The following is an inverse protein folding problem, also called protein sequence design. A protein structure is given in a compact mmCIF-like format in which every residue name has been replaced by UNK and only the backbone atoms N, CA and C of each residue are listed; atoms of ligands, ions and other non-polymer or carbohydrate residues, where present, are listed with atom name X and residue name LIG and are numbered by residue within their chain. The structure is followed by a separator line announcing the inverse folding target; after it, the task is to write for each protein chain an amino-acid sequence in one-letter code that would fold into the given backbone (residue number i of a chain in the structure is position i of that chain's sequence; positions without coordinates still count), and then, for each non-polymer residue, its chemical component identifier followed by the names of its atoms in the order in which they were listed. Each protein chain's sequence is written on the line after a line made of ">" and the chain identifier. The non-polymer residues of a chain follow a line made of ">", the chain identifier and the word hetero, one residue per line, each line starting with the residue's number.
data_IF_918054228885
#
_entry.id   IF_918054228885
#
_cell.length_a   1.000
_cell.length_b   1.000
_cell.length_c   1.000
_cell.angle_alpha   90.00
_cell.angle_beta   90.00
_cell.angle_gamma   90.00
#
_symmetry.space_group_name_H-M   'P 1'
#
loop_
_entity.id
_entity.type
_entity.pdbx_description
1 polymer ?
#
# COMPACT_ATOMS: atom_id res chain seq x y z
N UNK A 1 23.96 -44.64 32.39
CA UNK A 1 24.04 -43.54 31.11
C UNK A 1 23.06 -42.56 31.75
N UNK A 2 23.93 -41.46 32.30
CA UNK A 2 23.03 -40.76 32.88
C UNK A 2 22.87 -39.15 31.43
N UNK A 3 21.65 -39.40 30.75
CA UNK A 3 21.64 -38.78 30.04
C UNK A 3 21.60 -37.14 30.07
N UNK A 4 22.32 -35.98 30.08
CA UNK A 4 22.79 -34.50 30.26
C UNK A 4 20.96 -33.75 29.67
N UNK A 5 20.73 -33.12 30.16
CA UNK A 5 19.05 -32.35 29.48
C UNK A 5 19.83 -31.20 28.86
N UNK A 6 19.84 -31.25 27.84
CA UNK A 6 20.54 -30.09 26.88
C UNK A 6 19.94 -28.67 27.58
N UNK A 7 19.41 -27.68 28.48
CA UNK A 7 18.48 -26.52 27.93
C UNK A 7 19.61 -25.26 27.57
N UNK A 8 18.41 -24.68 26.59
CA UNK A 8 18.65 -23.82 25.66
C UNK A 8 18.55 -22.14 26.17
N UNK A 9 18.93 -21.59 26.42
CA UNK A 9 19.10 -20.19 26.74
C UNK A 9 18.94 -19.28 25.37
N UNK A 10 17.64 -18.13 25.35
CA UNK A 10 17.30 -17.48 24.53
C UNK A 10 17.63 -16.36 25.19
N UNK A 11 18.71 -15.73 24.31
CA UNK A 11 18.74 -14.04 24.89
C UNK A 11 17.73 -13.23 24.93
N UNK A 12 17.16 -12.49 25.87
CA UNK A 12 16.74 -11.63 25.83
C UNK A 12 16.61 -10.68 24.66
N UNK A 13 16.34 -9.67 23.88
CA UNK A 13 16.35 -8.56 22.75
C UNK A 13 16.92 -7.51 23.56
N UNK A 14 17.41 -7.02 22.69
CA UNK A 14 17.76 -5.64 23.31
C UNK A 14 17.00 -4.34 23.33
N UNK A 15 17.17 -3.62 23.75
CA UNK A 15 16.27 -2.23 23.70
C UNK A 15 16.59 -1.93 22.14
N UNK A 16 17.50 -2.04 21.34
CA UNK A 16 17.39 -1.95 19.82
C UNK A 16 16.64 -2.92 19.19
N UNK A 17 16.40 -4.08 19.15
CA UNK A 17 15.70 -5.16 18.88
C UNK A 17 14.28 -4.59 18.99
N UNK A 18 13.73 -4.53 20.98
CA UNK A 18 12.79 -4.24 20.78
C UNK A 18 11.82 -2.76 19.74
N UNK A 19 12.99 -1.78 20.14
CA UNK A 19 11.89 -0.63 19.20
C UNK A 19 12.25 -1.11 17.85
N UNK A 20 13.33 -1.56 16.96
CA UNK A 20 13.17 -2.11 15.51
C UNK A 20 11.39 -3.08 15.58
N UNK A 21 11.52 -3.81 16.44
CA UNK A 21 10.15 -4.47 16.38
C UNK A 21 8.97 -4.17 16.46
N UNK A 22 9.13 -2.72 17.65
CA UNK A 22 7.95 -1.72 17.38
C UNK A 22 8.03 -0.71 16.17
N UNK A 23 8.70 -0.10 15.79
CA UNK A 23 9.00 0.12 14.40
C UNK A 23 8.02 -0.36 13.13
N UNK A 24 8.42 -1.67 13.23
CA UNK A 24 7.83 -2.72 12.02
C UNK A 24 6.87 -3.11 12.56
N UNK A 25 6.50 -2.67 13.37
CA UNK A 25 4.97 -3.20 13.48
C UNK A 25 3.67 -2.22 13.06
N UNK A 26 4.28 -1.10 14.07
CA UNK A 26 3.47 0.37 13.73
C UNK A 26 3.77 0.84 11.89
N UNK A 27 5.02 0.65 11.26
CA UNK A 27 4.73 1.08 9.96
C UNK A 27 4.36 0.29 9.08
N UNK A 28 4.04 -1.39 9.41
CA UNK A 28 3.51 -2.26 9.01
C UNK A 28 2.18 -1.69 8.48
N UNK A 29 0.62 -1.76 9.49
CA UNK A 29 -0.28 -0.89 9.43
C UNK A 29 -0.23 0.51 8.30
N UNK A 30 0.56 1.44 8.34
CA UNK A 30 0.53 2.35 7.31
C UNK A 30 0.52 1.78 6.05
N UNK A 31 1.91 1.16 6.04
CA UNK A 31 2.56 0.78 4.58
C UNK A 31 1.16 -0.09 3.93
N UNK A 32 0.24 -1.19 4.55
CA UNK A 32 -0.78 -1.20 3.66
C UNK A 32 -2.30 -0.55 3.46
N UNK A 33 -2.31 1.14 4.41
CA UNK A 33 -2.80 1.72 3.94
C UNK A 33 -2.57 2.36 2.66
N UNK A 34 -1.24 2.90 2.32
CA UNK A 34 -0.72 3.61 1.46
C UNK A 34 -0.59 2.98 0.17
N UNK A 35 -0.59 1.17 0.35
CA UNK A 35 -0.56 0.42 -1.03
C UNK A 35 -2.38 0.66 -1.38
N UNK A 36 -3.02 0.81 -0.72
CA UNK A 36 -4.48 0.72 -0.92
C UNK A 36 -4.98 2.16 -1.72
N UNK A 37 -4.20 2.77 -0.90
CA UNK A 37 -4.62 4.31 -1.31
C UNK A 37 -3.89 4.35 -2.33
N UNK A 38 -2.91 4.03 -2.77
CA UNK A 38 -2.16 4.51 -4.19
C UNK A 38 -2.47 3.29 -5.14
N UNK A 39 -3.28 2.49 -5.38
CA UNK A 39 -4.00 1.73 -5.74
C UNK A 39 -5.47 2.21 -6.00
N UNK A 40 -6.35 3.03 -5.58
CA UNK A 40 -7.60 3.41 -5.46
C UNK A 40 -6.98 5.13 -6.33
N UNK A 41 -6.06 5.58 -6.27
CA UNK A 41 -5.60 7.02 -6.70
C UNK A 41 -5.68 6.94 -8.47
N UNK A 42 -4.73 4.90 -8.65
CA UNK A 42 -4.91 4.84 -9.85
C UNK A 42 -5.91 4.76 -10.72
N UNK A 43 -6.80 4.04 -9.86
CA UNK A 43 -8.05 3.57 -10.03
C UNK A 43 -8.70 5.02 -10.60
N UNK A 44 -9.00 5.39 -9.76
CA UNK A 44 -9.74 6.97 -9.90
C UNK A 44 -9.06 8.01 -11.27
N UNK A 45 -7.47 7.96 -11.08
CA UNK A 45 -7.02 8.61 -12.72
C UNK A 45 -7.46 8.01 -13.92
N UNK A 46 -7.50 6.75 -13.90
CA UNK A 46 -8.04 6.26 -15.13
C UNK A 46 -9.44 6.13 -15.69
N UNK A 47 -10.23 6.43 -14.56
CA UNK A 47 -11.89 6.77 -14.56
C UNK A 47 -11.70 8.50 -14.75
N UNK A 48 -11.29 9.35 -14.09
CA UNK A 48 -10.84 10.57 -14.80
C UNK A 48 -10.40 10.75 -16.11
N UNK A 49 -9.71 9.74 -17.09
CA UNK A 49 -9.10 9.94 -17.94
C UNK A 49 -10.00 9.38 -18.99
N UNK A 50 -10.81 8.67 -18.82
CA UNK A 50 -12.02 8.06 -19.30
C UNK A 50 -12.87 9.26 -19.53
N UNK A 51 -13.52 9.49 -18.90
CA UNK A 51 -14.40 10.92 -18.53
C UNK A 51 -13.88 11.34 -19.00
N UNK A 52 -12.75 12.26 -19.28
CA UNK A 52 -12.47 13.74 -20.18
C UNK A 52 -12.36 12.94 -21.33
N UNK A 53 -12.07 11.74 -22.06
CA UNK A 53 -12.16 11.76 -23.50
C UNK A 53 -13.73 11.34 -23.51
N UNK A 54 -14.73 10.94 -22.85
CA UNK A 54 -15.96 11.02 -22.91
C UNK A 54 -16.42 11.87 -23.24
N UNK A 55 -15.70 12.89 -22.60
CA UNK A 55 -16.64 14.49 -22.92
C UNK A 55 -16.07 15.22 -23.65
N UNK A 56 -15.02 15.35 -23.92
CA UNK A 56 -13.73 15.65 -25.55
C UNK A 56 -15.34 15.33 -26.58
N UNK A 57 -15.25 14.07 -26.82
CA UNK A 57 -16.01 13.26 -27.79
C UNK A 57 -17.27 13.79 -28.04
N UNK A 58 -17.41 14.02 -26.87
CA UNK A 58 -19.12 14.74 -26.66
C UNK A 58 -19.20 16.00 -27.36
N UNK A 59 -18.14 16.65 -26.85
CA UNK A 59 -17.51 18.57 -27.44
C UNK A 59 -17.38 18.65 -28.98
N UNK A 60 -16.53 17.73 -29.44
CA UNK A 60 -16.36 17.77 -30.76
C UNK A 60 -17.61 17.21 -31.79
N UNK A 61 -18.63 15.89 -31.49
CA UNK A 61 -19.40 16.07 -31.74
C UNK A 61 -20.87 16.91 -32.34
N UNK A 62 -20.67 17.79 -30.91
CA UNK A 62 -21.31 18.86 -30.71
C UNK A 62 -20.91 20.59 -31.56
N UNK A 63 -19.61 20.50 -31.73
CA UNK A 63 -19.05 21.18 -32.25
C UNK A 63 -18.95 20.94 -34.16
N UNK A 64 -18.85 19.96 -34.52
CA UNK A 64 -18.99 19.23 -36.02
C UNK A 64 -20.71 19.62 -36.55
N UNK A 65 -21.56 19.42 -35.36
CA UNK A 65 -23.01 19.55 -35.82
C UNK A 65 -23.60 21.10 -35.82
N UNK A 66 -22.62 21.68 -35.69
CA UNK A 66 -22.63 23.56 -35.21
C UNK A 66 -22.23 24.24 -36.69
N UNK A 67 -20.86 23.23 -37.49
CA UNK A 67 -20.24 24.04 -38.53
C UNK A 67 -21.26 23.64 -39.95
#
# INVERSE_FOLDING_TARGET
>A
MQSATTVRATALPSVTDALRAMESFLMAAGQRTARRNAWTAVLEDRRRAKDRTEAQDVLEAVASRRS
#
